data_IF_960358144242
#
_entry.id   IF_960358144242
#
_cell.length_a   1.000
_cell.length_b   1.000
_cell.length_c   1.000
_cell.angle_alpha   90.00
_cell.angle_beta   90.00
_cell.angle_gamma   90.00
#
_symmetry.space_group_name_H-M   'P 1'
#
loop_
_entity.id
_entity.type
_entity.pdbx_description
1 polymer ?
#
# COMPACT_ATOMS: atom_id res chain seq x y z
N UNK A 1 -7.43 -17.96 3.05
CA UNK A 1 -8.35 -17.09 3.60
C UNK A 1 -9.53 -17.28 3.18
N UNK A 2 -10.52 -17.58 3.11
CA UNK A 2 -11.82 -17.00 2.13
C UNK A 2 -11.63 -15.30 2.25
N UNK A 3 -12.09 -15.01 0.92
CA UNK A 3 -12.50 -12.94 0.93
C UNK A 3 -13.66 -12.87 1.78
N UNK A 4 -14.83 -13.58 1.71
CA UNK A 4 -15.55 -13.23 2.35
C UNK A 4 -15.68 -13.07 4.25
N UNK A 5 -15.17 -13.71 4.35
CA UNK A 5 -14.58 -13.91 5.63
C UNK A 5 -13.39 -12.65 5.99
N UNK A 6 -13.24 -11.83 5.93
CA UNK A 6 -12.10 -10.71 5.73
C UNK A 6 -12.19 -9.91 6.46
N UNK A 7 -12.22 -9.15 7.25
CA UNK A 7 -11.84 -8.33 8.27
C UNK A 7 -11.10 -7.20 8.31
N UNK A 8 -10.61 -6.57 7.50
CA UNK A 8 -9.58 -5.83 6.71
C UNK A 8 -9.57 -4.73 6.45
N UNK A 9 -8.30 -3.82 7.20
CA UNK A 9 -7.98 -2.78 7.14
C UNK A 9 -7.32 -2.14 5.70
N UNK A 10 -7.35 -1.18 4.60
CA UNK A 10 -6.90 -0.81 3.56
C UNK A 10 -6.50 0.58 3.47
N UNK A 11 -5.11 1.12 3.87
CA UNK A 11 -4.81 2.22 3.77
C UNK A 11 -4.44 2.85 2.47
N UNK A 12 -4.69 4.38 2.29
CA UNK A 12 -4.60 4.96 1.06
C UNK A 12 -5.87 4.65 0.27
N UNK A 13 -6.89 4.57 0.53
CA UNK A 13 -8.42 3.95 -0.07
C UNK A 13 -9.14 5.09 -0.57
N UNK A 14 -8.76 6.15 -0.65
CA UNK A 14 -9.51 7.11 -1.18
C UNK A 14 -9.66 7.62 -2.81
N UNK A 15 -8.61 6.53 -3.87
CA UNK A 15 -8.31 6.57 -5.18
C UNK A 15 -7.23 5.42 -5.20
N UNK A 16 -6.98 5.18 -6.42
CA UNK A 16 -6.11 4.41 -7.15
C UNK A 16 -6.28 2.98 -6.90
N UNK A 17 -4.75 2.24 -6.43
CA UNK A 17 -5.61 1.24 -6.32
C UNK A 17 -5.80 0.67 -4.95
N UNK A 18 -5.74 1.39 -3.78
CA UNK A 18 -6.33 0.99 -2.17
C UNK A 18 -7.79 1.34 -2.51
N UNK A 19 -8.87 1.97 -3.29
CA UNK A 19 -9.91 2.24 -3.70
C UNK A 19 -10.47 0.94 -4.39
N UNK A 20 -9.74 0.55 -5.43
CA UNK A 20 -9.68 -0.29 -6.28
C UNK A 20 -9.80 -1.89 -5.33
N UNK A 21 -9.13 -1.98 -4.68
CA UNK A 21 -9.32 -3.13 -3.81
C UNK A 21 -9.97 -3.39 -2.26
N UNK A 22 -10.43 -2.16 -2.22
CA UNK A 22 -11.85 -1.80 -1.42
C UNK A 22 -12.80 -2.00 -1.85
N UNK A 23 -13.05 -1.96 -3.20
CA UNK A 23 -14.20 -2.33 -3.67
C UNK A 23 -14.42 -3.87 -4.10
N UNK A 24 -13.52 -4.34 -4.86
CA UNK A 24 -12.79 -5.92 -4.84
C UNK A 24 -13.60 -6.44 -3.98
N UNK A 25 -12.75 -6.28 -2.75
CA UNK A 25 -12.98 -6.97 -1.14
C UNK A 25 -14.26 -7.01 -0.68
N UNK A 26 -15.10 -6.20 -1.36
CA UNK A 26 -17.01 -5.48 -0.74
C UNK A 26 -17.20 -7.00 -1.94
N UNK A 27 -16.69 -6.51 -3.44
CA UNK A 27 -17.59 -7.51 -4.30
C UNK A 27 -17.60 -8.78 -3.38
N UNK A 28 -16.72 -9.61 -3.13
CA UNK A 28 -16.11 -11.11 -2.25
C UNK A 28 -17.23 -10.87 -1.31
N UNK A 29 -17.84 -9.84 -0.50
CA UNK A 29 -18.32 -10.17 0.75
C UNK A 29 -17.49 -10.00 1.73
N UNK A 30 -16.42 -9.21 1.85
CA UNK A 30 -15.94 -9.01 3.04
C UNK A 30 -16.16 -7.62 3.66
N UNK A 31 -15.79 -7.59 4.84
CA UNK A 31 -15.86 -6.18 5.37
C UNK A 31 -14.56 -5.27 5.17
N UNK A 32 -14.77 -4.12 5.01
CA UNK A 32 -13.10 -3.20 4.65
C UNK A 32 -13.58 -2.05 5.22
N UNK A 33 -12.35 -1.64 6.25
CA UNK A 33 -12.32 -0.21 6.85
C UNK A 33 -11.52 0.09 6.17
N UNK A 34 -11.50 1.10 5.67
CA UNK A 34 -10.95 2.31 4.52
C UNK A 34 -10.63 3.25 5.17
N UNK A 35 -9.06 3.78 5.35
CA UNK A 35 -8.38 5.07 6.08
C UNK A 35 -7.90 5.48 4.82
N UNK A 36 -7.94 6.85 4.69
CA UNK A 36 -6.96 8.15 3.95
C UNK A 36 -7.54 9.43 4.83
N UNK A 37 -6.27 9.91 3.94
CA UNK A 37 -6.72 11.50 4.33
C UNK A 37 -7.58 12.65 3.71
N UNK A 38 -7.55 12.03 2.49
CA UNK A 38 -8.82 12.53 1.46
C UNK A 38 -10.49 12.00 1.67
N UNK A 39 -10.98 12.45 2.26
CA UNK A 39 -12.13 12.45 2.89
C UNK A 39 -13.36 12.66 1.81
N UNK A 40 -13.27 13.13 0.57
CA UNK A 40 -13.86 13.18 -0.30
C UNK A 40 -14.20 11.90 -1.11
N UNK A 41 -13.24 11.41 -1.39
CA UNK A 41 -12.39 10.33 -1.92
C UNK A 41 -12.94 8.95 -1.32
N UNK A 42 -12.79 9.14 0.04
CA UNK A 42 -13.89 7.62 0.88
C UNK A 42 -15.25 7.78 0.79
N UNK A 43 -15.72 9.51 0.37
CA UNK A 43 -17.28 9.17 0.22
C UNK A 43 -17.17 8.69 -0.67
N UNK A 44 -16.62 9.18 -1.44
CA UNK A 44 -16.98 8.40 -3.02
C UNK A 44 -17.27 6.93 -3.12
N UNK A 45 -15.92 6.48 -2.50
CA UNK A 45 -15.76 4.93 -2.40
C UNK A 45 -16.67 4.16 -1.68
N UNK A 46 -17.56 5.02 -0.56
CA UNK A 46 -18.35 4.30 0.24
C UNK A 46 -19.64 4.11 -0.88
N UNK A 47 -20.05 5.14 -1.52
CA UNK A 47 -21.33 5.19 -2.45
C UNK A 47 -21.07 3.83 -3.91
N UNK A 48 -19.57 3.68 -4.03
CA UNK A 48 -19.62 3.14 -5.12
C UNK A 48 -19.46 1.42 -4.76
N UNK A 49 -19.56 1.00 -3.28
CA UNK A 49 -19.76 0.05 -2.81
C UNK A 49 -21.13 -0.22 -2.28
N UNK A 50 -22.25 1.14 -2.35
CA UNK A 50 -22.91 0.70 -1.86
C UNK A 50 -24.11 -0.33 -2.66
N UNK A 51 -24.76 -1.20 -1.63
CA UNK A 51 -25.27 -2.46 -2.30
C UNK A 51 -24.51 -3.54 -2.53
N UNK A 52 -23.22 -3.74 -2.27
CA UNK A 52 -22.59 -4.86 -2.56
C UNK A 52 -22.18 -6.10 -1.75
N UNK A 53 -22.00 -7.43 -1.74
CA UNK A 53 -22.37 -8.42 -0.85
C UNK A 53 -21.60 -7.93 0.52
N UNK A 54 -20.35 -7.39 0.76
CA UNK A 54 -19.39 -6.69 1.64
C UNK A 54 -20.14 -5.50 2.24
N UNK A 55 -19.35 -4.93 2.95
CA UNK A 55 -19.12 -3.64 3.46
C UNK A 55 -17.99 -2.85 3.38
N UNK A 56 -17.89 -1.69 3.05
CA UNK A 56 -16.66 -0.70 3.52
C UNK A 56 -17.10 0.34 4.19
N UNK A 57 -16.44 0.62 5.17
CA UNK A 57 -16.90 1.66 6.19
C UNK A 57 -15.31 2.27 6.27
N UNK A 58 -15.55 3.65 6.03
CA UNK A 58 -14.39 4.75 5.54
C UNK A 58 -14.66 5.79 7.06
N UNK A 59 -13.28 6.25 7.56
CA UNK A 59 -12.85 7.23 8.16
C UNK A 59 -11.49 7.80 7.85
N UNK A 60 -11.63 9.08 7.90
CA UNK A 60 -9.94 9.63 7.65
C UNK A 60 -9.20 8.72 8.72
N UNK A 61 -7.31 8.86 7.97
CA UNK A 61 -6.50 8.25 8.58
C UNK A 61 -5.44 9.11 7.94
N UNK A 62 -4.71 9.80 8.79
CA UNK A 62 -3.31 9.86 8.61
C UNK A 62 -2.14 8.98 9.20
N UNK A 63 -1.75 7.93 8.22
CA UNK A 63 -0.57 7.08 8.84
C UNK A 63 0.54 7.38 9.19
N UNK A 64 0.95 8.59 9.25
CA UNK A 64 2.17 9.45 9.74
C UNK A 64 1.78 10.02 11.25
N UNK A 65 0.56 9.99 11.84
CA UNK A 65 0.30 10.10 13.11
C UNK A 65 -0.08 8.88 13.86
N UNK A 66 1.19 8.90 14.95
CA UNK A 66 0.50 7.37 15.77
C UNK A 66 -0.71 7.42 16.34
N UNK A 67 -1.17 8.66 16.90
CA UNK A 67 -2.64 8.82 17.59
C UNK A 67 -3.86 8.20 16.80
N UNK A 68 -3.42 8.63 15.32
CA UNK A 68 -4.40 8.36 14.40
C UNK A 68 -4.71 7.31 13.97
N UNK A 69 -3.69 6.71 13.82
CA UNK A 69 -2.79 4.94 13.75
C UNK A 69 -3.88 4.02 14.81
N UNK A 70 -3.71 4.43 16.17
CA UNK A 70 -4.39 3.63 17.12
C UNK A 70 -5.93 4.14 17.65
N UNK A 71 -6.47 5.07 17.36
CA UNK A 71 -7.81 5.30 16.82
C UNK A 71 -8.25 4.97 15.90
N UNK A 72 -7.87 4.46 14.62
CA UNK A 72 -8.56 4.17 13.46
C UNK A 72 -8.77 2.86 14.01
N UNK A 73 -7.60 2.21 14.07
CA UNK A 73 -7.51 0.78 14.35
C UNK A 73 -8.47 0.15 15.21
N UNK A 74 -8.46 0.95 16.31
CA UNK A 74 -9.62 0.70 17.63
C UNK A 74 -11.26 1.32 17.38
N UNK A 75 -11.40 1.98 16.20
CA UNK A 75 -12.71 1.84 15.39
C UNK A 75 -12.34 1.02 14.18
N UNK A 76 -12.10 0.71 13.51
CA UNK A 76 -11.92 -0.42 12.73
C UNK A 76 -12.17 -2.18 13.40
N UNK A 77 -11.24 -2.51 14.15
CA UNK A 77 -11.83 -3.24 15.12
C UNK A 77 -13.40 -3.27 15.54
N UNK A 78 -14.11 -2.42 16.47
CA UNK A 78 -15.51 -1.95 16.67
C UNK A 78 -16.25 -2.34 15.24
N UNK A 79 -16.05 -1.33 14.31
CA UNK A 79 -17.07 -1.13 13.10
C UNK A 79 -16.88 -2.32 12.69
N UNK A 80 -15.77 -3.57 12.51
CA UNK A 80 -16.18 -5.20 11.93
C UNK A 80 -16.15 -6.12 12.92
N UNK A 81 -16.79 -5.67 14.00
CA UNK A 81 -17.03 -6.77 14.79
C UNK A 81 -14.95 -7.40 14.96
N UNK A 82 -14.33 -7.35 14.93
CA UNK A 82 -12.79 -7.78 15.03
C UNK A 82 -12.22 -7.36 13.91
N UNK A 83 -10.40 -8.39 13.27
CA UNK A 83 -9.59 -7.90 12.52
C UNK A 83 -9.12 -9.21 12.14
N UNK A 84 -8.76 -9.34 10.76
CA UNK A 84 -8.13 -10.68 10.28
C UNK A 84 -7.16 -10.17 8.64
N UNK A 85 -7.14 -8.89 8.68
CA UNK A 85 -6.57 -8.57 7.37
C UNK A 85 -6.52 -7.21 7.67
N UNK A 86 -4.77 -6.46 7.11
CA UNK A 86 -4.50 -5.57 6.76
C UNK A 86 -3.84 -5.37 5.35
N UNK A 87 -3.64 -4.01 4.50
CA UNK A 87 -2.73 -3.53 3.45
C UNK A 87 -2.98 -2.82 3.21
N UNK A 88 -1.63 -2.35 4.12
CA UNK A 88 -0.39 -1.17 3.86
C UNK A 88 -0.24 -0.72 2.22
N UNK A 89 -1.37 0.28 1.95
CA UNK A 89 -1.32 0.64 0.72
C UNK A 89 -0.63 2.04 0.37
N UNK A 90 -1.43 3.10 1.42
CA UNK A 90 -0.85 4.17 1.95
C UNK A 90 0.90 4.69 1.33
N UNK A 91 0.89 5.62 0.66
CA UNK A 91 2.08 5.94 0.27
C UNK A 91 2.00 7.48 -0.30
N UNK A 92 3.70 7.88 -0.45
CA UNK A 92 3.72 9.29 -0.82
C UNK A 92 5.10 8.88 -2.02
N UNK A 93 5.01 10.21 -3.03
CA UNK A 93 6.21 10.06 -3.61
C UNK A 93 6.61 11.84 -3.09
N UNK A 94 7.87 12.24 -3.10
CA UNK A 94 8.54 13.38 -3.23
C UNK A 94 10.11 13.10 -3.61
N UNK A 95 9.70 13.05 -5.13
CA UNK A 95 10.95 13.05 -5.61
C UNK A 95 11.97 14.20 -5.97
N UNK A 96 13.05 14.04 -5.81
CA UNK A 96 14.21 14.44 -6.21
C UNK A 96 15.94 14.21 -5.84
N UNK A 97 16.53 14.84 -6.74
CA UNK A 97 17.87 14.21 -6.91
C UNK A 97 18.91 14.75 -5.57
N UNK A 98 19.10 13.53 -4.92
CA UNK A 98 19.69 13.74 -3.43
C UNK A 98 20.66 15.31 -3.61
N UNK A 99 21.41 15.42 -4.27
CA UNK A 99 22.45 16.21 -4.27
C UNK A 99 22.60 16.66 -6.51
N UNK A 100 22.07 18.06 -6.67
CA UNK A 100 21.86 18.66 -8.37
C UNK A 100 22.92 19.67 -8.06
N UNK A 101 23.82 20.18 -9.51
CA UNK A 101 24.11 20.93 -9.72
C UNK A 101 23.05 21.80 -11.06
N UNK A 102 22.36 23.00 -10.30
CA UNK A 102 21.54 23.73 -11.13
C UNK A 102 22.27 24.29 -12.24
N UNK A 103 21.36 24.31 -13.81
CA UNK A 103 22.28 24.45 -14.92
C UNK A 103 22.83 25.91 -15.49
N UNK A 104 21.63 26.67 -14.62
CA UNK A 104 21.93 27.77 -15.02
C UNK A 104 22.52 28.52 -13.94
N UNK A 105 22.40 28.35 -13.10
CA UNK A 105 23.03 29.61 -12.13
C UNK A 105 24.57 28.29 -11.54
N UNK A 106 24.67 27.33 -11.86
CA UNK A 106 25.95 26.42 -11.24
C UNK A 106 25.65 26.05 -9.62
N UNK A 107 24.65 26.88 -9.51
CA UNK A 107 24.32 26.66 -7.47
C UNK A 107 24.18 24.82 -7.36
N UNK A 108 24.67 24.88 -6.03
CA UNK A 108 24.35 23.40 -5.59
C UNK A 108 23.19 22.93 -4.68
N UNK A 109 21.95 22.57 -5.04
CA UNK A 109 20.95 22.21 -4.66
C UNK A 109 20.71 20.68 -3.71
N UNK A 110 20.39 20.60 -2.44
CA UNK A 110 20.38 19.15 -1.56
C UNK A 110 18.36 19.00 -2.15
N UNK A 111 18.59 17.64 -1.82
CA UNK A 111 16.76 17.45 -1.68
C UNK A 111 16.77 17.90 0.09
N UNK A 112 15.75 18.48 0.58
CA UNK A 112 14.82 18.97 1.67
C UNK A 112 14.42 17.79 2.50
N UNK A 113 15.18 17.85 4.00
CA UNK A 113 15.24 17.12 4.57
C UNK A 113 13.72 16.57 4.99
N UNK A 114 12.59 17.89 4.84
CA UNK A 114 11.43 17.79 5.24
C UNK A 114 10.58 16.46 3.97
N UNK A 115 11.28 16.76 3.20
CA UNK A 115 10.68 15.85 1.72
C UNK A 115 10.87 13.84 2.47
N UNK A 116 12.26 14.02 2.32
CA UNK A 116 12.57 12.75 3.25
C UNK A 116 12.26 12.17 3.95
N UNK A 117 11.93 12.64 5.40
CA UNK A 117 10.80 13.08 6.26
C UNK A 117 9.65 12.43 6.34
N UNK A 118 9.09 13.26 5.44
CA UNK A 118 7.76 12.47 4.76
C UNK A 118 7.15 11.37 4.30
N UNK A 119 8.29 10.95 3.17
CA UNK A 119 8.43 9.98 2.49
C UNK A 119 8.58 8.94 3.67
N UNK A 120 9.36 9.08 4.14
CA UNK A 120 9.74 7.51 5.48
C UNK A 120 8.69 7.89 6.42
N UNK A 121 8.04 8.94 6.64
CA UNK A 121 6.97 9.16 8.02
C UNK A 121 5.61 8.16 7.22
N UNK A 122 5.37 8.27 6.32
CA UNK A 122 4.10 7.57 5.07
C UNK A 122 4.26 6.39 4.92
N UNK A 123 5.46 6.04 4.28
CA UNK A 123 5.59 5.03 3.60
C UNK A 123 6.52 4.06 4.69
N UNK A 124 7.24 3.97 5.51
CA UNK A 124 7.73 2.93 6.12
C UNK A 124 6.83 3.20 7.54
N UNK A 125 7.25 4.38 8.65
CA UNK A 125 6.87 4.60 9.67
C UNK A 125 5.58 4.38 10.12
N UNK A 126 4.48 4.69 8.99
CA UNK A 126 2.94 5.12 9.01
C UNK A 126 2.44 3.36 8.69
N UNK A 127 3.16 2.68 7.64
CA UNK A 127 3.48 1.08 7.49
C UNK A 127 3.49 0.24 8.47
N UNK A 128 4.78 1.04 9.16
CA UNK A 128 5.03 0.01 10.71
C UNK A 128 4.15 0.12 11.87
N UNK A 129 3.28 1.42 11.95
CA UNK A 129 3.00 1.76 13.08
C UNK A 129 1.39 0.90 12.87
N UNK A 130 0.96 1.00 11.49
CA UNK A 130 -0.57 0.11 11.13
C UNK A 130 -0.12 -1.56 11.14
N UNK A 131 1.29 -1.88 10.92
CA UNK A 131 1.16 -3.63 11.68
C UNK A 131 1.00 -3.85 12.80
N UNK A 132 1.77 -2.93 13.53
CA UNK A 132 2.20 -2.90 14.81
C UNK A 132 0.44 -2.99 15.70
N UNK A 133 -0.74 -2.08 15.69
CA UNK A 133 -1.26 -1.87 16.23
C UNK A 133 -2.69 -2.86 15.30
N UNK A 134 -2.84 -3.19 14.49
CA UNK A 134 -3.51 -4.57 13.50
C UNK A 134 -3.43 -5.79 14.32
N UNK A 135 -1.69 -6.19 14.22
CA UNK A 135 -1.54 -7.40 14.59
C UNK A 135 -1.53 -7.59 16.56
N UNK A 136 -1.17 -6.33 17.17
CA UNK A 136 -2.05 -6.59 18.11
C UNK A 136 -3.03 -6.68 18.58
N UNK A 137 -3.83 -6.32 18.15
CA UNK A 137 -5.25 -6.83 18.46
C UNK A 137 -5.88 -8.22 17.73
N UNK A 138 -5.24 -8.73 16.60
CA UNK A 138 -5.40 -10.13 16.00
C UNK A 138 -5.02 -10.66 17.31
N UNK A 139 -4.29 -10.72 18.10
CA UNK A 139 -3.16 -11.79 18.74
C UNK A 139 -3.88 -11.28 20.08
N UNK A 140 -4.37 -10.43 20.51
CA UNK A 140 -5.10 -10.55 21.51
C UNK A 140 -6.75 -10.97 21.20
N UNK A 141 -7.02 -10.92 20.38
CA UNK A 141 -8.19 -12.05 19.93
C UNK A 141 -8.55 -13.35 19.56
N UNK A 142 -6.70 -13.86 19.59
CA UNK A 142 -6.32 -14.85 18.96
C UNK A 142 -6.45 -15.32 17.65
N UNK A 143 -7.03 -14.44 16.93
CA UNK A 143 -7.69 -14.55 15.57
C UNK A 143 -6.45 -14.71 14.64
N UNK A 144 -6.14 -15.38 13.69
CA UNK A 144 -5.53 -15.75 12.16
C UNK A 144 -5.88 -14.36 11.57
N UNK A 145 -4.78 -14.54 10.73
CA UNK A 145 -4.33 -13.17 10.30
C UNK A 145 -3.85 -12.76 8.91
N UNK A 146 -3.51 -11.85 7.92
CA UNK A 146 -3.15 -11.69 6.81
C UNK A 146 -2.63 -10.16 6.59
N UNK A 147 -1.12 -9.93 6.98
CA UNK A 147 -1.21 -8.52 6.33
C UNK A 147 -0.59 -8.70 4.84
N UNK A 148 -0.60 -7.63 4.24
CA UNK A 148 -0.05 -7.52 2.36
C UNK A 148 0.52 -6.05 2.91
N UNK A 149 1.91 -5.71 2.45
CA UNK A 149 2.43 -4.33 2.47
C UNK A 149 2.68 -4.38 0.75
N UNK A 150 2.69 -2.67 0.28
CA UNK A 150 2.59 -2.24 -1.17
C UNK A 150 4.23 -1.57 -0.90
N UNK A 151 4.83 -3.35 -1.27
CA UNK A 151 6.18 -2.19 -1.38
C UNK A 151 6.75 -1.69 -2.77
N UNK A 152 7.22 -2.13 -3.88
CA UNK A 152 7.62 -1.31 -5.24
C UNK A 152 8.71 -1.96 -6.30
N UNK A 153 8.56 -2.33 -7.16
CA UNK A 153 10.10 -2.60 -7.85
C UNK A 153 11.49 -1.43 -7.95
N UNK A 154 10.61 -0.23 -7.45
CA UNK A 154 12.02 0.93 -7.43
C UNK A 154 12.68 0.50 -6.09
N UNK A 155 12.34 -0.45 -5.02
CA UNK A 155 13.26 -0.79 -4.12
C UNK A 155 14.49 -1.60 -4.35
N UNK A 156 14.74 -1.68 -5.51
CA UNK A 156 16.35 -2.03 -6.34
C UNK A 156 17.03 -0.68 -7.01
N UNK A 157 16.63 0.17 -6.57
CA UNK A 157 17.21 1.48 -6.91
C UNK A 157 16.04 2.26 -7.98
N UNK A 158 15.96 3.33 -7.74
CA UNK A 158 15.55 4.68 -8.67
C UNK A 158 16.28 5.97 -8.76
N UNK A 159 16.60 6.64 -10.10
CA UNK A 159 16.94 8.01 -9.78
C UNK A 159 16.40 8.85 -9.29
N UNK A 160 16.53 9.40 -8.32
CA UNK A 160 15.91 10.56 -7.58
C UNK A 160 14.76 10.10 -6.73
N UNK A 161 15.04 9.04 -6.33
CA UNK A 161 13.62 8.41 -5.35
C UNK A 161 14.47 8.07 -3.72
N UNK A 162 15.36 8.32 -3.67
CA UNK A 162 16.12 8.10 -1.94
C UNK A 162 15.59 7.51 -1.38
N UNK A 163 14.84 8.87 -0.94
CA UNK A 163 13.53 8.25 0.59
C UNK A 163 12.70 7.32 -0.03
N UNK A 164 11.67 7.39 -1.14
CA UNK A 164 10.91 6.11 -1.51
C UNK A 164 11.69 5.22 -1.50
N UNK A 165 12.84 4.41 -2.29
CA UNK A 165 13.85 3.17 -2.20
C UNK A 165 14.18 3.05 -1.25
N UNK A 166 14.46 3.41 -0.21
CA UNK A 166 14.92 3.52 1.36
C UNK A 166 13.66 2.94 1.83
N UNK A 167 12.06 3.58 1.70
CA UNK A 167 10.97 3.16 2.48
C UNK A 167 10.55 1.72 1.96
N UNK A 168 10.79 1.35 0.64
CA UNK A 168 9.93 0.49 -0.20
C UNK A 168 11.06 -1.11 -0.19
N UNK A 169 12.15 -0.50 0.39
CA UNK A 169 13.37 -1.67 -0.09
C UNK A 169 12.93 -2.57 1.73
N UNK A 170 13.35 -1.51 3.09
CA UNK A 170 12.93 -1.85 3.80
C UNK A 170 11.35 -2.45 4.24
N UNK A 171 10.67 -1.58 3.43
CA UNK A 171 8.87 -2.64 3.73
C UNK A 171 9.07 -4.01 3.56
N UNK A 172 10.03 -4.23 2.16
CA UNK A 172 9.94 -5.31 1.62
C UNK A 172 10.92 -6.00 2.85
N UNK A 173 12.23 -6.04 3.31
CA UNK A 173 12.92 -6.98 4.06
C UNK A 173 12.26 -6.82 5.54
N UNK A 174 11.20 -6.22 6.22
CA UNK A 174 10.09 -6.09 6.93
C UNK A 174 9.20 -6.71 6.92
N UNK A 175 8.85 -7.24 5.85
CA UNK A 175 7.58 -8.09 5.61
C UNK A 175 8.26 -9.84 5.78
N UNK A 176 9.57 -9.86 5.64
CA UNK A 176 9.85 -11.35 5.80
C UNK A 176 10.45 -11.74 7.32
N UNK A 177 11.13 -9.92 8.08
CA UNK A 177 11.02 -10.12 9.63
C UNK A 177 9.48 -10.42 10.22
N UNK A 178 8.96 -9.45 9.76
CA UNK A 178 7.30 -9.76 10.57
C UNK A 178 6.70 -11.08 10.40
N UNK A 179 6.67 -11.55 9.38
CA UNK A 179 6.51 -13.63 8.85
C UNK A 179 6.65 -14.27 10.14
N UNK A 180 8.42 -13.88 10.28
CA UNK A 180 8.84 -14.50 10.99
C UNK A 180 8.66 -14.08 12.59
N UNK A 181 8.38 -13.25 13.43
CA UNK A 181 7.77 -12.32 14.85
C UNK A 181 6.33 -12.66 14.69
N UNK A 182 5.09 -13.16 13.61
CA UNK A 182 4.34 -13.39 14.36
C UNK A 182 3.67 -14.71 13.81
N UNK A 183 4.65 -15.50 12.64
CA UNK A 183 4.46 -16.83 12.92
C UNK A 183 3.72 -17.85 14.59
N UNK A 184 3.71 -17.16 15.51
CA UNK A 184 3.42 -18.25 16.69
C UNK A 184 2.19 -17.29 16.98
N UNK A 185 1.83 -16.15 16.01
CA UNK A 185 0.37 -15.32 16.41
C UNK A 185 -0.49 -16.52 15.01
N UNK A 186 -0.35 -16.71 14.63
CA UNK A 186 -0.84 -16.96 13.48
C UNK A 186 -1.31 -16.12 12.37
N UNK A 187 -0.07 -14.77 12.52
CA UNK A 187 -0.23 -14.01 11.21
C UNK A 187 1.08 -13.90 10.12
N UNK A 188 0.21 -14.21 8.56
CA UNK A 188 1.10 -14.28 7.66
C UNK A 188 1.30 -12.71 7.25
N UNK A 189 2.50 -12.47 6.86
CA UNK A 189 2.87 -11.35 6.08
C UNK A 189 3.35 -11.98 4.78
N UNK A 190 2.81 -11.15 3.49
CA UNK A 190 3.28 -10.92 2.22
C UNK A 190 3.20 -9.43 1.67
N UNK A 191 3.61 -9.30 0.46
CA UNK A 191 4.37 -7.94 0.42
C UNK A 191 4.04 -8.19 -1.51
N UNK A 192 4.23 -7.28 -1.94
CA UNK A 192 3.45 -6.86 -3.56
C UNK A 192 4.53 -5.80 -4.21
N UNK A 193 5.06 -5.77 -5.06
CA UNK A 193 5.46 -4.73 -5.74
C UNK A 193 5.77 -4.71 -7.20
N UNK A 194 4.58 -3.34 -6.77
CA UNK A 194 4.35 -2.73 -8.87
C UNK A 194 5.26 -1.98 -9.28
N UNK A 195 5.06 -2.47 -10.60
CA UNK A 195 5.71 -1.42 -11.28
C UNK A 195 5.24 -0.32 -11.38
N UNK A 196 4.80 -0.08 -12.76
CA UNK A 196 4.50 1.31 -13.45
C UNK A 196 2.79 1.17 -13.60
N UNK A 197 2.07 1.55 -12.55
CA UNK A 197 0.38 0.89 -12.86
C UNK A 197 -0.26 2.54 -13.43
N UNK A 198 -1.17 2.24 -13.70
CA UNK A 198 -2.49 3.47 -14.10
C UNK A 198 -2.72 3.66 -12.93
N UNK A 199 -2.23 4.84 -12.63
CA UNK A 199 -3.10 5.33 -11.18
C UNK A 199 -3.55 7.15 -11.95
N UNK A 200 -4.52 8.33 -10.74
CA UNK A 200 -4.35 9.33 -11.28
C UNK A 200 -3.49 10.34 -11.52
N UNK A 201 -2.17 9.70 -11.01
CA UNK A 201 -0.84 10.32 -10.95
C UNK A 201 -0.28 9.76 -12.40
N UNK A 202 -0.33 8.85 -13.57
CA UNK A 202 0.38 8.36 -14.28
C UNK A 202 -0.51 8.73 -15.49
N UNK A 203 -1.76 9.06 -15.10
CA UNK A 203 -2.94 9.31 -16.39
C UNK A 203 -2.41 11.23 -16.62
N UNK A 204 -1.80 11.60 -16.11
CA UNK A 204 -1.45 13.15 -16.04
C UNK A 204 -0.16 13.05 -16.93
N UNK A 205 0.66 12.18 -17.44
CA UNK A 205 1.63 12.26 -18.13
C UNK A 205 1.24 12.73 -19.59
N UNK A 206 2.30 13.44 -20.52
CA UNK A 206 2.13 13.86 -22.04
C UNK A 206 2.09 12.12 -22.94
N UNK A 207 1.98 12.29 -24.17
CA UNK A 207 1.75 10.99 -24.80
C UNK A 207 3.64 10.55 -24.82
N UNK A 208 4.22 11.12 -25.28
CA UNK A 208 5.56 11.22 -25.51
C UNK A 208 6.37 9.91 -24.20
N UNK A 209 6.10 11.05 -22.98
CA UNK A 209 6.29 10.55 -22.10
C UNK A 209 5.85 9.05 -21.63
N UNK A 210 4.63 8.81 -21.72
CA UNK A 210 4.28 7.63 -21.82
C UNK A 210 4.90 6.71 -23.03
N UNK A 211 4.43 6.70 -23.89
CA UNK A 211 5.03 5.69 -25.02
C UNK A 211 6.51 5.72 -24.68
N UNK A 212 7.46 6.54 -24.54
CA UNK A 212 9.29 6.19 -23.79
C UNK A 212 8.54 5.21 -22.87
N UNK A 213 7.81 5.37 -21.69
CA UNK A 213 8.00 4.20 -20.67
C UNK A 213 7.74 2.93 -21.07
N UNK A 214 6.21 2.78 -21.79
CA UNK A 214 5.40 1.78 -22.45
C UNK A 214 6.68 0.60 -23.16
N UNK A 215 7.46 1.38 -23.75
CA UNK A 215 8.90 1.09 -24.90
C UNK A 215 9.77 0.23 -23.87
N UNK A 216 9.84 0.67 -22.37
CA UNK A 216 10.87 -0.32 -21.66
C UNK A 216 10.18 -1.46 -20.53
N UNK A 217 8.81 -1.50 -21.18
CA UNK A 217 8.00 -2.35 -20.38
C UNK A 217 7.62 -3.69 -21.39
N UNK A 218 8.52 -5.12 -21.03
CA UNK A 218 8.17 -6.50 -21.66
C UNK A 218 6.86 -6.27 -22.32
N UNK A 219 5.68 -6.47 -21.74
CA UNK A 219 4.24 -6.89 -21.54
C UNK A 219 3.66 -5.55 -22.44
N UNK A 220 4.41 -4.37 -22.61
CA UNK A 220 4.06 -3.69 -24.18
C UNK A 220 2.82 -2.55 -23.54
N UNK A 221 2.40 -2.60 -22.19
CA UNK A 221 1.44 -1.45 -21.94
C UNK A 221 1.50 -1.49 -20.27
N UNK A 222 1.24 -0.43 -19.47
CA UNK A 222 1.24 0.45 -18.26
C UNK A 222 0.38 -0.94 -17.51
N UNK A 223 0.78 -1.19 -16.31
CA UNK A 223 -0.22 -2.16 -15.64
C UNK A 223 -1.51 -1.52 -15.25
N UNK A 224 -2.80 -2.11 -14.84
CA UNK A 224 -3.98 -1.55 -14.00
C UNK A 224 -4.03 -2.09 -13.08
N UNK A 225 -4.64 -1.12 -12.05
CA UNK A 225 -4.86 -1.58 -10.38
C UNK A 225 -5.26 -3.10 -10.24
N UNK A 226 -6.30 -3.63 -11.62
CA UNK A 226 -6.35 -4.94 -11.17
C UNK A 226 -5.43 -6.26 -11.19
N UNK A 227 -4.19 -6.06 -12.13
CA UNK A 227 -3.20 -6.62 -12.12
C UNK A 227 -2.87 -6.52 -10.84
N UNK A 228 -2.53 -5.75 -9.96
CA UNK A 228 -1.79 -5.76 -8.92
C UNK A 228 -2.80 -6.81 -7.81
N UNK A 229 -3.99 -6.30 -8.05
CA UNK A 229 -5.21 -6.97 -7.41
C UNK A 229 -5.00 -8.32 -7.06
N UNK A 230 -4.84 -9.08 -8.54
CA UNK A 230 -4.63 -10.56 -8.69
C UNK A 230 -3.62 -11.32 -7.75
N UNK A 231 -2.12 -10.62 -7.41
CA UNK A 231 -1.33 -10.45 -6.35
C UNK A 231 -1.78 -10.41 -5.06
N UNK A 232 -2.31 -9.05 -4.91
CA UNK A 232 -2.86 -9.20 -3.40
C UNK A 232 -3.94 -10.09 -2.94
N UNK A 233 -4.56 -10.71 -4.33
CA UNK A 233 -5.79 -11.94 -4.01
C UNK A 233 -5.10 -12.88 -3.41
N UNK A 234 -4.25 -13.51 -4.54
CA UNK A 234 -3.26 -14.33 -4.40
C UNK A 234 -2.78 -14.97 -2.41
N UNK A 235 -2.00 -13.26 -2.19
CA UNK A 235 -1.86 -13.18 -0.98
C UNK A 235 -2.56 -13.43 0.11
N UNK A 236 -3.94 -13.19 0.37
CA UNK A 236 -4.60 -13.54 0.94
C UNK A 236 -5.36 -14.58 0.65
N UNK A 237 -5.72 -15.35 -0.32
CA UNK A 237 -6.38 -17.04 -0.15
C UNK A 237 -4.98 -17.62 -0.11
N UNK A 238 -3.63 -17.51 -0.24
CA UNK A 238 -2.84 -18.68 -0.14
C UNK A 238 -2.47 -19.08 0.86
N UNK A 239 -2.67 -19.68 1.80
CA UNK A 239 -2.22 -19.80 3.40
C UNK A 239 -0.81 -20.27 3.79
N UNK A 240 -0.17 -20.77 2.29
CA UNK A 240 1.29 -21.40 2.58
C UNK A 240 2.61 -19.83 1.92
N UNK A 241 2.14 -18.69 1.68
CA UNK A 241 2.88 -17.78 1.47
C UNK A 241 3.03 -16.78 2.56
N UNK A 242 4.40 -16.84 2.67
CA UNK A 242 4.80 -15.84 3.90
C UNK A 242 5.71 -15.32 3.66
N UNK A 243 6.43 -14.05 4.50
CA UNK A 243 7.80 -12.97 4.00
C UNK A 243 8.35 -13.42 2.81
N UNK A 244 7.67 -13.14 1.89
CA UNK A 244 8.00 -12.77 0.35
C UNK A 244 7.32 -11.67 -0.53
N UNK A 245 7.74 -10.98 -1.51
CA UNK A 245 6.86 -10.19 -2.38
C UNK A 245 7.46 -10.64 -3.45
N UNK A 246 6.39 -10.73 -4.31
CA UNK A 246 6.13 -10.59 -5.55
C UNK A 246 5.49 -9.56 -6.41
N UNK A 247 6.90 -9.45 -7.75
CA UNK A 247 6.86 -8.28 -8.27
C UNK A 247 5.88 -8.49 -9.40
N UNK A 248 5.08 -7.13 -9.80
CA UNK A 248 4.09 -7.23 -10.86
C UNK A 248 4.46 -6.44 -11.10
N UNK A 249 5.08 -6.26 -12.53
CA UNK A 249 5.83 -5.13 -12.89
C UNK A 249 6.05 -5.43 -14.48
N UNK A 250 5.00 -6.27 -15.15
CA UNK A 250 5.45 -6.75 -16.68
C UNK A 250 7.05 -6.85 -17.36
N UNK A 251 7.59 -7.42 -16.39
CA UNK A 251 9.09 -7.43 -16.54
C UNK A 251 10.01 -5.70 -16.91
N UNK A 252 9.77 -5.14 -16.34
CA UNK A 252 10.12 -3.95 -15.91
C UNK A 252 11.02 -3.85 -14.90
N UNK A 253 12.44 -3.83 -15.43
CA UNK A 253 13.58 -4.04 -14.41
C UNK A 253 14.23 -2.51 -14.27
N UNK A 254 14.48 -2.19 -13.13
CA UNK A 254 15.20 -0.92 -12.71
C UNK A 254 16.92 -0.93 -12.43
#
# INVERSE_FOLDING_TARGET
>A
MQLRELKVIITGAAQGMGAHFARRLAEAGAQVAAGDVKEEGLAQLAEACRGLPGRVHTRKLDVSSEADVGEFVEWAHGAMGGLNGLINNAGILRDGLLVKRDRETGAIRKLPTADWNAVLGVNLTGATMMVRETVAHMAAAGARGVVVNMSSIARHGNRGQSAYVAAKSALAANTLTWAREFASLGVRVGAVAPGMIETPMTKGMNQKARDALVANIPVGRIGEPEDIWQAVRFILECDYFNGRTIDVDGGLSM
#
